data_IF_791031614824
#
_entry.id   IF_791031614824
#
_cell.length_a   1.000
_cell.length_b   1.000
_cell.length_c   1.000
_cell.angle_alpha   90.00
_cell.angle_beta   90.00
_cell.angle_gamma   90.00
#
_symmetry.space_group_name_H-M   'P 1'
#
loop_
_entity.id
_entity.type
_entity.pdbx_description
1 polymer ?
#
# COMPACT_ATOMS: atom_id res chain seq x y z
N UNK A 1 -6.08 6.07 -0.08
CA UNK A 1 -5.17 4.76 0.70
C UNK A 1 -4.19 5.24 1.35
N UNK A 2 -3.30 6.87 1.47
CA UNK A 2 -2.24 7.10 1.50
C UNK A 2 -2.10 7.42 3.62
N UNK A 3 -3.66 6.86 4.33
CA UNK A 3 -3.77 7.45 5.80
C UNK A 3 -3.21 6.27 6.97
N UNK A 4 -2.96 6.60 7.83
CA UNK A 4 -2.51 5.43 8.51
C UNK A 4 -4.08 4.62 9.49
N UNK A 5 -4.85 5.14 9.11
CA UNK A 5 -6.22 4.24 9.45
C UNK A 5 -6.99 4.21 8.17
N UNK A 6 -7.39 2.82 7.59
CA UNK A 6 -8.24 2.45 6.57
C UNK A 6 -8.79 1.47 6.93
N UNK A 7 -10.65 1.74 6.92
CA UNK A 7 -11.48 0.94 7.13
C UNK A 7 -11.58 0.60 9.29
N UNK A 8 -11.08 1.86 9.80
CA UNK A 8 -11.03 0.85 11.10
C UNK A 8 -9.74 0.55 11.32
N UNK A 9 -9.04 -0.05 10.72
CA UNK A 9 -8.15 -0.66 11.00
C UNK A 9 -6.73 0.29 10.89
N UNK A 10 -6.11 0.51 12.17
CA UNK A 10 -5.01 1.87 12.28
C UNK A 10 -3.34 0.90 11.94
N UNK A 11 -2.70 1.36 11.23
CA UNK A 11 -1.27 0.98 11.16
C UNK A 11 -0.09 0.67 12.05
N UNK A 12 0.13 -0.46 12.24
CA UNK A 12 1.06 -0.80 13.34
C UNK A 12 2.32 -0.50 13.24
N UNK A 13 2.47 0.19 11.96
CA UNK A 13 3.86 0.72 11.97
C UNK A 13 3.80 1.45 10.34
N UNK A 14 4.72 2.43 10.81
CA UNK A 14 4.56 3.40 9.24
C UNK A 14 6.27 3.66 9.16
N UNK A 15 6.21 3.99 7.67
CA UNK A 15 7.37 4.53 6.91
C UNK A 15 6.86 6.04 6.02
N UNK A 16 7.53 7.06 6.25
CA UNK A 16 7.33 8.05 5.01
C UNK A 16 8.48 8.53 4.64
N UNK A 17 8.81 9.05 3.59
CA UNK A 17 9.90 9.45 3.42
C UNK A 17 9.81 10.23 2.03
N UNK A 18 10.04 11.96 2.51
CA UNK A 18 10.30 12.76 1.33
C UNK A 18 10.59 12.31 -0.22
N UNK A 19 10.39 12.30 -1.51
CA UNK A 19 10.99 12.42 -2.28
C UNK A 19 12.41 13.17 -2.79
N UNK A 20 13.30 13.11 -3.12
CA UNK A 20 14.13 13.62 -3.76
C UNK A 20 14.25 14.82 -3.96
N UNK A 21 14.52 16.42 -3.79
CA UNK A 21 14.08 17.49 -4.36
C UNK A 21 13.73 17.72 -6.22
N UNK A 22 14.70 16.97 -6.75
CA UNK A 22 15.20 16.99 -8.10
C UNK A 22 14.13 15.96 -8.55
N UNK A 23 13.12 15.04 -7.65
CA UNK A 23 11.97 14.06 -7.92
C UNK A 23 10.41 15.10 -7.67
N UNK A 24 10.57 16.21 -6.56
CA UNK A 24 9.74 16.30 -6.14
C UNK A 24 8.83 17.75 -7.49
N UNK A 25 9.72 18.09 -8.10
CA UNK A 25 9.23 19.19 -9.06
C UNK A 25 8.42 18.34 -10.27
N UNK A 26 8.73 17.44 -10.34
CA UNK A 26 8.04 16.77 -11.22
C UNK A 26 6.69 15.73 -10.88
N UNK A 27 6.71 15.71 -9.45
CA UNK A 27 6.43 14.91 -8.55
C UNK A 27 5.86 15.06 -7.09
N UNK A 28 5.21 15.99 -6.83
CA UNK A 28 4.56 16.34 -5.30
C UNK A 28 4.73 15.16 -4.41
N UNK A 29 5.16 15.12 -3.29
CA UNK A 29 4.31 13.68 -2.35
C UNK A 29 5.70 13.24 -1.66
N UNK A 30 5.28 12.24 -0.78
CA UNK A 30 5.91 11.08 0.03
C UNK A 30 5.73 9.97 -0.63
N UNK A 31 6.58 9.56 -0.54
CA UNK A 31 6.58 8.16 -0.57
C UNK A 31 6.37 7.20 0.79
N UNK A 32 5.43 6.18 1.01
CA UNK A 32 4.85 5.76 2.37
C UNK A 32 4.68 4.55 2.18
N UNK A 33 4.78 3.45 3.39
CA UNK A 33 4.85 2.27 3.33
C UNK A 33 4.05 2.24 4.81
N UNK A 34 3.08 1.00 4.73
CA UNK A 34 2.11 1.48 6.21
C UNK A 34 1.56 -0.22 6.72
N UNK A 35 1.80 -0.67 7.76
CA UNK A 35 1.80 -2.43 8.06
C UNK A 35 0.32 -2.58 8.89
N UNK A 36 -0.46 -2.84 8.47
CA UNK A 36 -1.44 -3.31 9.29
C UNK A 36 -1.82 -4.61 9.98
N UNK A 37 -2.23 -4.65 11.25
CA UNK A 37 -2.51 -5.87 11.42
C UNK A 37 -3.82 -5.64 12.35
N UNK A 38 -5.03 -7.08 12.12
CA UNK A 38 -5.73 -6.97 12.86
C UNK A 38 -6.60 -8.63 13.36
N UNK A 39 -5.86 -8.98 14.54
CA UNK A 39 -6.03 -10.04 15.07
C UNK A 39 -7.16 -10.86 14.86
N UNK A 40 -8.42 -10.44 14.55
CA UNK A 40 -9.72 -10.69 14.03
C UNK A 40 -9.72 -11.14 12.33
N UNK A 41 -8.72 -11.25 11.78
CA UNK A 41 -8.68 -11.34 10.56
C UNK A 41 -7.24 -12.01 9.80
N UNK A 42 -7.39 -12.70 8.76
CA UNK A 42 -5.90 -13.33 8.40
C UNK A 42 -5.83 -12.50 7.54
N UNK A 43 -4.32 -12.16 6.80
CA UNK A 43 -3.52 -11.72 6.15
C UNK A 43 -3.96 -11.36 4.61
N UNK A 44 -4.88 -12.82 4.16
CA UNK A 44 -5.50 -12.62 3.02
C UNK A 44 -6.55 -12.07 3.07
N UNK A 45 -7.61 -12.28 3.87
CA UNK A 45 -9.08 -11.40 4.14
C UNK A 45 -8.66 -10.19 4.55
N UNK A 46 -7.80 -9.29 5.05
CA UNK A 46 -7.24 -8.04 5.18
C UNK A 46 -6.64 -7.25 3.89
N UNK A 47 -5.98 -8.00 2.72
CA UNK A 47 -5.35 -8.06 1.43
C UNK A 47 -6.67 -7.81 0.77
N UNK A 48 -7.66 -8.82 0.91
CA UNK A 48 -8.71 -8.75 -0.15
C UNK A 48 -9.34 -7.13 0.50
N UNK A 49 -10.06 -7.15 1.41
CA UNK A 49 -10.51 -6.09 2.46
C UNK A 49 -9.89 -4.63 1.68
N UNK A 50 -8.72 -4.75 2.04
CA UNK A 50 -8.19 -3.31 1.04
C UNK A 50 -7.60 -3.28 -0.61
N UNK A 51 -8.01 -4.24 -0.96
CA UNK A 51 -7.79 -4.07 -2.66
C UNK A 51 -9.24 -3.77 -3.09
N UNK A 52 -10.60 -4.07 -2.64
CA UNK A 52 -11.55 -3.50 -2.83
C UNK A 52 -11.60 -1.94 -1.94
N UNK A 53 -11.52 -1.61 -1.10
CA UNK A 53 -11.20 -0.14 -0.92
C UNK A 53 -10.49 0.07 -1.90
N UNK A 54 -9.16 -0.04 -2.12
CA UNK A 54 -8.65 0.72 -3.46
C UNK A 54 -9.30 0.91 -4.87
N UNK A 55 -9.94 -0.09 -4.80
CA UNK A 55 -10.57 -0.39 -6.48
C UNK A 55 -12.09 0.97 -6.26
N UNK A 56 -12.78 0.32 -5.23
CA UNK A 56 -13.71 1.46 -4.62
C UNK A 56 -13.75 3.06 -4.98
N UNK A 57 -11.92 2.80 -4.59
CA UNK A 57 -11.55 5.01 -4.69
C UNK A 57 -10.31 4.91 -6.20
N UNK A 58 -10.94 4.31 -7.26
CA UNK A 58 -10.06 4.43 -7.98
C UNK A 58 -9.14 3.63 -8.66
N UNK A 59 -8.44 3.57 -7.67
CA UNK A 59 -7.32 2.39 -8.22
C UNK A 59 -7.55 1.36 -9.27
N UNK A 60 -7.02 0.92 -10.26
CA UNK A 60 -7.44 -0.29 -10.87
C UNK A 60 -6.14 -1.20 -11.35
N UNK A 61 -5.78 -2.60 -11.27
CA UNK A 61 -5.42 -3.61 -11.13
C UNK A 61 -4.00 -3.37 -12.46
N UNK A 62 -3.04 -3.75 -12.20
CA UNK A 62 -1.60 -3.18 -12.61
C UNK A 62 -2.00 -4.58 -13.67
N UNK A 63 -2.08 -5.19 -14.87
CA UNK A 63 -1.66 -5.84 -15.52
C UNK A 63 -0.74 -6.66 -15.86
N UNK A 64 0.24 -6.10 -15.08
CA UNK A 64 2.31 -6.33 -14.90
C UNK A 64 2.23 -7.56 -14.11
N UNK A 65 3.83 -8.08 -13.91
CA UNK A 65 3.37 -9.29 -13.09
C UNK A 65 3.45 -8.70 -11.57
N UNK A 66 1.84 -9.37 -11.07
CA UNK A 66 1.31 -9.28 -9.68
C UNK A 66 2.26 -11.07 -9.47
N UNK A 67 3.13 -11.12 -8.10
CA UNK A 67 3.43 -12.24 -7.42
C UNK A 67 1.92 -12.75 -7.04
N UNK A 68 1.11 -13.92 -6.65
CA UNK A 68 -0.08 -14.14 -6.55
C UNK A 68 -0.39 -14.22 -5.00
N UNK A 69 0.25 -13.25 -4.34
CA UNK A 69 -0.45 -12.41 -3.12
C UNK A 69 0.31 -11.02 -3.23
N UNK A 70 0.52 -10.77 -3.91
CA UNK A 70 0.73 -8.86 -3.71
C UNK A 70 -0.54 -8.19 -5.32
N UNK A 71 -0.66 -7.45 -4.85
CA UNK A 71 -1.83 -6.57 -5.93
C UNK A 71 -1.26 -5.08 -6.14
N UNK A 72 -0.74 -4.65 -7.23
CA UNK A 72 -0.12 -3.57 -7.80
C UNK A 72 -1.28 -2.77 -8.11
N UNK A 73 -1.98 -1.43 -7.99
CA UNK A 73 -2.87 -0.78 -8.36
C UNK A 73 -2.45 0.73 -9.22
N UNK A 74 -2.49 1.29 -9.85
CA UNK A 74 -2.20 2.05 -11.14
C UNK A 74 -3.81 3.29 -10.48
N UNK A 75 -3.46 4.47 -10.30
CA UNK A 75 -4.91 5.46 -10.85
C UNK A 75 -4.44 6.09 -12.15
N UNK A 76 -5.12 6.48 -13.04
CA UNK A 76 -5.54 7.01 -14.20
C UNK A 76 -5.33 8.48 -14.29
N UNK A 77 -4.86 9.42 -14.76
CA UNK A 77 -5.29 10.96 -15.05
C UNK A 77 -4.24 12.06 -15.27
N UNK A 78 -4.41 13.30 -14.94
CA UNK A 78 -3.27 13.63 -15.32
C UNK A 78 -2.58 14.25 -13.64
N UNK A 79 -3.56 14.01 -12.81
CA UNK A 79 -3.02 14.79 -11.22
C UNK A 79 -1.57 13.88 -10.85
N UNK A 80 -0.94 14.35 -10.28
CA UNK A 80 0.72 14.17 -9.28
C UNK A 80 0.08 12.52 -8.94
N UNK A 81 -0.34 12.34 -8.27
CA UNK A 81 -0.98 11.02 -7.99
C UNK A 81 -1.28 9.84 -9.16
N UNK A 82 -1.36 10.35 -9.78
CA UNK A 82 -2.01 9.41 -10.83
C UNK A 82 -0.48 8.75 -11.99
N UNK A 83 0.82 9.06 -11.61
CA UNK A 83 2.30 8.70 -11.66
C UNK A 83 2.49 7.29 -9.95
N UNK A 84 1.19 7.64 -9.54
CA UNK A 84 1.90 6.51 -7.92
C UNK A 84 1.56 5.59 -8.39
N UNK A 85 2.31 4.78 -7.69
CA UNK A 85 1.40 2.71 -7.36
C UNK A 85 1.44 2.41 -6.08
N UNK A 86 0.39 2.44 -5.91
CA UNK A 86 -0.16 1.39 -4.54
C UNK A 86 -0.21 -0.13 -4.70
N UNK A 87 0.69 -0.34 -3.54
CA UNK A 87 0.93 -1.65 -3.59
C UNK A 87 0.32 -2.56 -2.45
N UNK A 88 -0.57 -3.73 -2.55
CA UNK A 88 -1.12 -3.90 -1.36
C UNK A 88 -0.79 -5.44 -1.32
N UNK A 89 -0.03 -5.59 -0.09
CA UNK A 89 1.27 -7.27 0.16
C UNK A 89 0.97 -7.83 1.46
N UNK A 90 0.61 -9.14 1.69
CA UNK A 90 0.92 -9.75 3.03
C UNK A 90 2.50 -9.05 3.44
N UNK A 91 3.16 -8.90 4.67
CA UNK A 91 4.14 -8.90 5.09
C UNK A 91 4.84 -9.84 5.20
N UNK A 92 5.69 -10.55 4.08
CA UNK A 92 6.39 -12.23 4.00
C UNK A 92 7.50 -11.70 4.26
N UNK A 93 8.04 -10.73 4.85
CA UNK A 93 9.08 -10.66 6.12
C UNK A 93 10.10 -11.72 6.61
N UNK A 94 10.72 -12.46 7.04
CA UNK A 94 11.31 -13.79 7.58
C UNK A 94 11.31 -13.82 9.37
N UNK A 95 10.37 -12.98 9.62
CA UNK A 95 9.90 -12.83 10.76
C UNK A 95 9.09 -13.29 11.68
N UNK A 96 9.13 -14.60 12.28
CA UNK A 96 8.16 -15.30 12.87
C UNK A 96 7.84 -14.89 14.41
N UNK A 97 8.89 -14.05 14.35
CA UNK A 97 9.07 -13.62 15.88
C UNK A 97 8.89 -12.12 15.46
N UNK A 98 8.62 -11.01 15.07
CA UNK A 98 8.48 -10.24 14.74
C UNK A 98 6.47 -10.10 14.83
N UNK A 99 6.50 -8.63 15.49
CA UNK A 99 5.17 -8.11 16.01
C UNK A 99 4.33 -7.55 14.27
N UNK A 100 5.30 -7.92 13.57
CA UNK A 100 4.62 -7.64 12.14
C UNK A 100 4.12 -8.76 11.53
N UNK A 101 4.67 -9.84 11.89
CA UNK A 101 3.29 -11.20 11.08
C UNK A 101 2.44 -11.15 10.95
N UNK A 102 1.95 -11.64 9.74
CA UNK A 102 0.99 -11.64 9.61
C UNK A 102 -0.03 -10.12 9.26
N UNK A 103 0.89 -8.99 9.28
CA UNK A 103 0.54 -8.02 8.89
C UNK A 103 0.26 -7.73 6.97
N UNK A 104 -0.46 -6.80 6.86
CA UNK A 104 -0.37 -6.28 5.29
C UNK A 104 0.06 -4.88 5.24
N UNK A 105 1.04 -4.85 3.92
CA UNK A 105 2.04 -3.28 3.63
C UNK A 105 0.74 -3.01 2.47
N UNK A 106 0.00 -1.17 2.98
CA UNK A 106 -0.23 -0.81 1.52
C UNK A 106 1.32 0.32 1.99
N UNK A 107 1.49 0.71 0.53
CA UNK A 107 2.90 1.34 -0.28
C UNK A 107 2.14 1.77 -1.06
N UNK A 108 3.04 2.99 -1.13
CA UNK A 108 2.36 4.24 -2.53
C UNK A 108 4.05 4.93 -2.14
N UNK A 109 4.19 4.88 -3.46
CA UNK A 109 5.69 5.43 -4.28
C UNK A 109 5.05 5.48 -5.81
N UNK A 110 6.13 6.44 -6.22
CA UNK A 110 6.53 6.33 -7.49
C UNK A 110 7.19 5.16 -8.28
N UNK A 111 6.65 4.94 -9.63
CA UNK A 111 7.44 3.99 -10.42
C UNK A 111 8.88 4.35 -10.99
#
# INVERSE_FOLDING_TARGET
MGAETILGVSAVFTESRELPRWFQWKYGGVSLRRWFYDASRTSAELTSLFIDYAESHGWTRDPGPSTPESWIGRHGGTEPTDGMILNVAPDIGPHETDPLSGSVVVGLGYA
#
